data_IF_010947200313
#
_entry.id   IF_010947200313
#
_cell.length_a   1.000
_cell.length_b   1.000
_cell.length_c   1.000
_cell.angle_alpha   90.00
_cell.angle_beta   90.00
_cell.angle_gamma   90.00
#
_symmetry.space_group_name_H-M   'P 1'
#
loop_
_entity.id
_entity.type
_entity.pdbx_description
1 polymer ?
#
# COMPACT_ATOMS: atom_id res chain seq x y z
N UNK A 1 -11.04 17.23 2.00
CA UNK A 1 -12.02 16.47 2.67
C UNK A 1 -12.39 15.68 1.39
N UNK A 2 -12.17 14.64 0.64
CA UNK A 2 -12.21 14.20 -0.71
C UNK A 2 -13.53 13.45 -0.48
N UNK A 3 -13.68 12.09 0.90
CA UNK A 3 -14.60 11.46 1.04
C UNK A 3 -15.48 11.55 1.71
N UNK A 4 -16.76 12.45 1.71
CA UNK A 4 -18.21 12.22 1.63
C UNK A 4 -19.49 12.96 1.11
N UNK A 5 -19.55 11.53 0.41
CA UNK A 5 -21.37 11.62 0.10
C UNK A 5 -21.75 10.38 -0.86
N UNK A 6 -21.23 9.60 -0.70
CA UNK A 6 -21.82 7.90 -1.37
C UNK A 6 -22.45 7.21 -0.26
N UNK A 7 -23.76 6.96 -0.03
CA UNK A 7 -24.76 6.82 0.56
C UNK A 7 -25.17 4.99 0.74
N UNK A 8 -23.90 4.48 0.32
CA UNK A 8 -23.83 2.92 0.41
C UNK A 8 -22.50 2.97 1.64
N UNK A 9 -22.88 3.00 2.48
CA UNK A 9 -21.61 2.36 3.61
C UNK A 9 -21.01 1.03 2.94
N UNK A 10 -20.23 1.16 2.38
CA UNK A 10 -19.57 -0.09 1.71
C UNK A 10 -18.46 -0.07 3.22
N UNK A 11 -18.30 -0.65 4.03
CA UNK A 11 -17.33 -0.88 5.18
C UNK A 11 -15.92 -0.84 4.43
N UNK A 12 -14.76 0.25 4.41
CA UNK A 12 -14.00 0.22 4.35
C UNK A 12 -12.59 -0.74 4.98
N UNK A 13 -12.05 -1.34 5.22
CA UNK A 13 -11.07 -1.22 6.29
C UNK A 13 -9.83 -0.44 5.94
N UNK A 14 -8.92 -0.28 6.92
CA UNK A 14 -7.73 0.39 6.54
C UNK A 14 -6.92 -0.42 7.89
N UNK A 15 -5.02 -0.15 7.20
CA UNK A 15 -3.96 -0.75 7.84
C UNK A 15 -2.72 -0.33 7.70
N UNK A 16 -1.98 0.11 8.67
CA UNK A 16 -1.17 1.04 8.46
C UNK A 16 0.18 0.12 9.11
N UNK A 17 1.41 -0.04 8.48
CA UNK A 17 2.59 -0.48 8.85
C UNK A 17 3.89 0.22 8.46
N UNK A 18 4.69 0.30 9.36
CA UNK A 18 6.08 0.96 9.18
C UNK A 18 7.16 -0.18 9.04
N UNK A 19 7.76 -0.33 7.91
CA UNK A 19 8.82 -1.00 7.30
C UNK A 19 10.07 -0.01 7.61
N UNK A 20 11.35 -1.02 8.40
CA UNK A 20 12.53 -0.24 8.50
C UNK A 20 13.31 -0.73 7.40
N UNK A 21 13.35 0.45 6.64
CA UNK A 21 14.63 0.43 5.35
C UNK A 21 15.56 1.21 5.59
N UNK A 22 16.76 0.65 4.54
CA UNK A 22 17.75 0.48 4.45
C UNK A 22 18.51 2.08 4.42
N UNK A 23 17.99 2.39 3.45
CA UNK A 23 18.04 3.53 2.68
C UNK A 23 16.75 3.76 1.28
N UNK A 24 16.57 4.90 0.72
CA UNK A 24 15.50 4.98 -0.26
C UNK A 24 15.86 4.23 -1.27
N UNK A 25 17.06 4.04 -1.65
CA UNK A 25 17.49 2.72 -2.88
C UNK A 25 17.06 1.79 -2.68
N UNK A 26 17.18 1.26 -1.87
CA UNK A 26 15.91 -0.20 -1.29
C UNK A 26 14.47 -0.38 -1.40
N UNK A 27 14.15 1.12 -0.81
CA UNK A 27 12.89 1.31 -1.36
C UNK A 27 11.99 1.61 -2.47
N UNK A 28 13.11 2.20 -3.55
CA UNK A 28 12.79 2.12 -4.79
C UNK A 28 13.02 0.61 -5.82
N UNK A 29 13.66 0.08 -5.54
CA UNK A 29 14.12 -1.79 -5.91
C UNK A 29 12.36 -2.37 -5.18
N UNK A 30 11.87 -2.07 -3.93
CA UNK A 30 10.99 -2.75 -3.25
C UNK A 30 9.85 -2.35 -4.58
N UNK A 31 9.58 -1.11 -5.01
CA UNK A 31 8.40 -0.37 -5.26
C UNK A 31 8.72 -1.16 -6.71
N UNK A 32 10.09 -0.73 -7.43
CA UNK A 32 9.76 -1.56 -8.83
C UNK A 32 10.26 -3.13 -9.07
N UNK A 33 10.26 -3.72 -7.95
CA UNK A 33 10.16 -5.37 -7.99
C UNK A 33 8.20 -5.53 -7.56
N UNK A 34 8.03 -4.57 -7.65
CA UNK A 34 6.21 -4.69 -7.60
C UNK A 34 5.60 -4.41 -8.83
N UNK A 35 6.39 -3.80 -9.00
CA UNK A 35 5.67 -3.48 -10.96
C UNK A 35 5.83 -4.76 -11.98
N UNK A 36 7.36 -4.93 -11.57
CA UNK A 36 7.86 -5.97 -12.26
C UNK A 36 6.80 -7.47 -12.60
N UNK A 37 6.53 -7.52 -11.11
CA UNK A 37 5.43 -8.87 -11.15
C UNK A 37 3.99 -8.62 -11.44
N UNK A 38 3.46 -7.27 -12.00
CA UNK A 38 2.30 -6.54 -12.44
C UNK A 38 1.04 -7.43 -11.55
N UNK A 39 1.56 -6.82 -10.09
CA UNK A 39 0.23 -7.67 -9.44
C UNK A 39 0.04 -6.34 -8.51
N UNK A 40 0.64 -4.87 -8.93
CA UNK A 40 0.30 -4.07 -8.65
C UNK A 40 0.39 -2.49 -9.63
N UNK A 41 -0.12 -2.06 -10.42
CA UNK A 41 0.16 -0.83 -10.94
C UNK A 41 0.31 0.06 -10.12
N UNK A 42 1.08 1.24 -10.60
CA UNK A 42 1.99 2.39 -9.50
C UNK A 42 1.56 3.69 -10.09
N UNK A 43 0.76 4.81 -9.64
CA UNK A 43 0.46 6.32 -9.96
C UNK A 43 1.19 6.64 -9.08
N UNK A 44 2.40 7.72 -9.41
CA UNK A 44 2.64 8.92 -8.25
C UNK A 44 1.47 9.99 -7.89
N UNK A 45 1.63 10.25 -6.85
CA UNK A 45 0.24 11.30 -7.04
C UNK A 45 0.96 12.14 -5.72
N UNK A 46 1.22 13.47 -5.43
CA UNK A 46 2.55 14.79 -4.88
C UNK A 46 4.07 13.77 -4.54
N UNK A 47 3.84 13.54 -3.40
CA UNK A 47 4.94 13.17 -3.03
C UNK A 47 4.73 11.52 -2.55
N UNK A 48 3.48 10.90 -2.63
CA UNK A 48 3.37 9.64 -2.38
C UNK A 48 3.43 8.67 -3.44
N UNK A 49 3.91 7.49 -3.31
CA UNK A 49 3.43 6.75 -4.50
C UNK A 49 2.70 5.80 -4.41
N UNK A 50 1.29 5.48 -4.76
CA UNK A 50 0.13 4.81 -4.55
C UNK A 50 -0.05 3.51 -5.82
N UNK A 51 0.32 2.26 -4.92
CA UNK A 51 0.33 1.34 -5.21
C UNK A 51 -1.16 0.99 -5.41
N UNK A 52 -1.93 0.15 -6.61
CA UNK A 52 -3.10 -0.57 -6.67
C UNK A 52 -3.18 -1.79 -7.31
N UNK A 53 -4.25 -2.80 -7.16
CA UNK A 53 -4.45 -4.06 -7.35
C UNK A 53 -5.79 -3.99 -7.19
N UNK A 54 -6.75 -4.36 -8.45
CA UNK A 54 -8.06 -4.88 -8.31
C UNK A 54 -7.94 -6.61 -8.38
N UNK A 55 -8.57 -7.46 -7.41
CA UNK A 55 -9.09 -8.96 -7.17
C UNK A 55 -10.42 -9.35 -7.48
N UNK A 56 -11.03 -10.34 -8.14
CA UNK A 56 -12.17 -10.49 -8.29
C UNK A 56 -12.57 -11.13 -6.86
N UNK A 57 -13.60 -10.26 -6.10
CA UNK A 57 -14.52 -11.01 -4.77
C UNK A 57 -15.64 -11.99 -5.64
N UNK A 58 -16.05 -12.06 -6.29
CA UNK A 58 -17.08 -12.57 -7.03
C UNK A 58 -17.26 -12.10 -8.66
N UNK A 59 -18.01 -12.89 -9.66
CA UNK A 59 -17.92 -13.10 -11.18
C UNK A 59 -18.62 -11.33 -11.52
N UNK A 60 -19.02 -10.68 -11.24
CA UNK A 60 -19.52 -9.29 -11.21
C UNK A 60 -18.76 -8.37 -10.48
N UNK A 61 -17.89 -8.20 -9.40
CA UNK A 61 -17.48 -7.78 -8.46
C UNK A 61 -15.86 -7.52 -8.35
N UNK A 62 -14.82 -6.57 -8.54
CA UNK A 62 -13.91 -6.58 -7.92
C UNK A 62 -13.29 -5.79 -6.69
N UNK A 63 -12.51 -6.26 -5.78
CA UNK A 63 -11.76 -5.31 -4.62
C UNK A 63 -11.06 -4.85 -4.91
N UNK A 64 -10.82 -3.23 -4.89
CA UNK A 64 -9.81 -2.25 -5.25
C UNK A 64 -9.01 -2.42 -3.56
N UNK A 65 -7.64 -3.31 -3.86
CA UNK A 65 -6.70 -2.69 -3.15
C UNK A 65 -5.82 -1.45 -3.19
N UNK A 66 -6.34 -0.78 -2.44
CA UNK A 66 -5.38 0.44 -2.62
C UNK A 66 -3.86 0.84 -1.65
N UNK A 67 -2.71 1.12 -1.85
CA UNK A 67 -1.56 1.25 -0.89
C UNK A 67 -0.70 2.41 -0.95
N UNK A 68 -1.18 3.49 -0.17
CA UNK A 68 -0.11 4.99 -0.01
C UNK A 68 1.19 4.30 0.34
N UNK A 69 2.12 4.82 -0.20
CA UNK A 69 3.66 4.53 0.09
C UNK A 69 4.11 5.79 0.49
N UNK A 70 4.67 5.87 1.62
CA UNK A 70 5.41 7.11 2.17
C UNK A 70 6.75 7.01 2.36
N UNK A 71 7.84 7.49 2.13
CA UNK A 71 9.13 7.28 2.43
C UNK A 71 9.95 8.16 3.31
N UNK A 72 10.27 8.51 4.32
CA UNK A 72 10.21 8.78 5.49
C UNK A 72 12.19 9.04 5.99
N UNK A 73 12.98 10.20 5.74
CA UNK A 73 14.13 10.27 5.80
C UNK A 73 14.38 10.44 7.83
N UNK A 74 15.42 10.09 8.68
CA UNK A 74 15.60 9.70 9.80
C UNK A 74 15.88 10.80 10.25
N UNK A 75 14.86 10.92 11.36
CA UNK A 75 14.29 12.03 12.16
C UNK A 75 15.31 11.20 13.58
N UNK A 76 16.11 12.33 14.89
CA UNK A 76 17.04 11.78 15.88
C UNK A 76 17.13 10.62 16.27
N UNK A 77 15.48 9.83 16.52
CA UNK A 77 15.24 8.94 17.52
C UNK A 77 14.97 7.74 16.49
N UNK A 78 15.06 7.22 15.51
CA UNK A 78 14.89 6.34 14.93
C UNK A 78 16.39 5.78 13.75
N UNK A 79 16.89 4.34 13.99
CA UNK A 79 18.38 4.36 13.57
C UNK A 79 18.74 4.43 12.04
N UNK A 80 17.22 4.03 11.73
CA UNK A 80 17.08 3.67 10.00
C UNK A 80 15.62 4.34 9.27
N UNK A 81 15.96 5.22 8.10
CA UNK A 81 14.76 5.24 6.97
C UNK A 81 13.26 4.04 7.78
N UNK A 82 12.47 4.67 6.91
CA UNK A 82 11.07 4.00 6.54
C UNK A 82 10.87 3.79 5.84
N UNK A 83 10.01 3.24 5.92
CA UNK A 83 8.25 3.32 4.66
C UNK A 83 7.15 3.00 5.12
N UNK A 84 6.38 4.05 5.76
CA UNK A 84 5.02 3.85 5.64
C UNK A 84 3.87 3.41 5.08
N UNK A 85 3.74 2.07 4.88
CA UNK A 85 2.13 1.60 4.11
C UNK A 85 1.09 1.99 4.96
N UNK A 86 -0.06 2.46 4.05
CA UNK A 86 -1.05 2.09 4.10
C UNK A 86 -1.91 1.66 3.18
N UNK A 87 -2.71 0.68 3.85
CA UNK A 87 -3.37 -0.49 2.98
C UNK A 87 -4.65 -0.24 3.17
N UNK A 88 -5.68 -0.31 1.86
CA UNK A 88 -7.19 0.41 1.97
C UNK A 88 -7.67 -0.51 1.40
N UNK A 89 -8.99 -1.14 1.53
CA UNK A 89 -9.56 -2.01 0.62
C UNK A 89 -11.04 -2.29 1.64
N UNK A 90 -11.89 -2.74 0.63
CA UNK A 90 -13.57 -2.77 1.15
C UNK A 90 -13.27 -4.75 1.71
N UNK A 91 -11.92 -5.62 1.49
CA UNK A 91 -11.91 -6.63 2.10
C UNK A 91 -10.46 -6.46 2.99
N UNK A 92 -10.94 -7.03 4.24
CA UNK A 92 -9.74 -7.00 5.08
C UNK A 92 -8.85 -8.59 4.74
N UNK A 93 -9.32 -9.33 4.45
CA UNK A 93 -8.21 -10.64 3.86
C UNK A 93 -7.67 -10.37 2.45
N UNK A 94 -7.85 -9.35 1.46
CA UNK A 94 -6.91 -9.07 1.07
C UNK A 94 -5.95 -7.81 1.59
N UNK A 95 -6.15 -7.24 2.20
CA UNK A 95 -5.54 -6.21 3.39
C UNK A 95 -4.27 -7.43 3.97
N UNK A 96 -4.84 -8.37 4.20
CA UNK A 96 -4.30 -9.50 5.24
C UNK A 96 -2.96 -9.98 4.38
N UNK A 97 -3.76 -10.64 3.15
CA UNK A 97 -2.90 -11.08 2.22
C UNK A 97 -1.62 -9.94 1.73
N UNK A 98 -1.87 -8.76 1.31
CA UNK A 98 -0.73 -7.52 1.06
C UNK A 98 0.24 -7.62 1.89
N UNK A 99 -0.05 -7.33 3.06
CA UNK A 99 0.47 -7.56 4.10
C UNK A 99 1.52 -8.43 4.26
N UNK A 100 1.28 -9.75 4.64
CA UNK A 100 1.51 -11.19 4.82
C UNK A 100 2.69 -11.12 3.07
N UNK A 101 2.67 -10.61 2.13
CA UNK A 101 3.34 -10.48 0.79
C UNK A 101 4.82 -9.39 1.11
N UNK A 102 4.02 -8.73 1.77
CA UNK A 102 5.41 -7.62 1.54
C UNK A 102 6.24 -7.82 3.15
N UNK A 103 5.17 -8.51 3.79
CA UNK A 103 6.89 -9.09 4.70
C UNK A 103 7.57 -9.74 4.44
N UNK A 104 7.27 -10.73 3.28
CA UNK A 104 7.98 -11.92 2.63
C UNK A 104 9.03 -11.03 1.68
N UNK A 105 9.26 -10.14 0.85
CA UNK A 105 9.45 -9.35 -0.06
C UNK A 105 10.34 -8.55 0.92
N UNK A 106 9.65 -7.96 1.97
CA UNK A 106 10.95 -6.53 3.03
C UNK A 106 11.50 -7.20 4.44
#
# INVERSE_FOLDING_TARGET
>A
MFINNHSEKNKCHYKSYCYHMVNLETFNRFINTIKLYKSFNIFHFDSYNVLHSAYPIDENKMALLLIFSEFSHRNHNIPNDFAKLHFISISNSLIQFAVNLFNQIL
#
